data_IF_050721439545
#
_entry.id   IF_050721439545
#
_cell.length_a   1.000
_cell.length_b   1.000
_cell.length_c   1.000
_cell.angle_alpha   90.00
_cell.angle_beta   90.00
_cell.angle_gamma   90.00
#
_symmetry.space_group_name_H-M   'P 1'
#
loop_
_entity.id
_entity.type
_entity.pdbx_description
1 polymer ?
#
# COMPACT_ATOMS: atom_id res chain seq x y z
N UNK A 1 -13.63 -6.73 -16.48
CA UNK A 1 -13.85 -5.23 -17.60
C UNK A 1 -14.44 -6.02 -18.86
N UNK A 2 -14.00 -6.56 -19.99
CA UNK A 2 -14.82 -6.96 -21.22
C UNK A 2 -16.36 -7.35 -21.00
N UNK A 3 -16.36 -8.60 -19.98
CA UNK A 3 -17.85 -9.30 -20.16
C UNK A 3 -18.37 -7.96 -18.95
N UNK A 4 -18.13 -6.84 -18.61
CA UNK A 4 -19.18 -5.84 -17.92
C UNK A 4 -19.57 -5.03 -19.27
N UNK A 5 -18.10 -4.76 -20.22
CA UNK A 5 -18.59 -3.95 -20.74
C UNK A 5 -19.96 -4.35 -22.12
N UNK A 6 -19.79 -5.47 -22.44
CA UNK A 6 -20.67 -6.07 -23.32
C UNK A 6 -22.37 -6.38 -21.98
N UNK A 7 -22.31 -6.14 -20.98
CA UNK A 7 -23.52 -5.84 -20.21
C UNK A 7 -24.10 -4.81 -19.41
N UNK A 8 -23.22 -3.83 -20.03
CA UNK A 8 -23.89 -2.40 -19.91
C UNK A 8 -23.68 -1.60 -21.32
N UNK A 9 -23.34 -2.33 -22.40
CA UNK A 9 -24.04 -1.45 -23.86
C UNK A 9 -24.80 -2.90 -24.66
N UNK A 10 -25.62 -2.63 -24.19
CA UNK A 10 -26.33 -4.14 -24.99
C UNK A 10 -26.93 -3.49 -26.02
N UNK A 11 -26.74 -4.42 -27.48
CA UNK A 11 -27.89 -3.85 -28.53
C UNK A 11 -28.42 -4.34 -28.79
N UNK A 12 -29.58 -5.03 -28.06
CA UNK A 12 -30.75 -4.84 -28.45
C UNK A 12 -31.46 -4.94 -27.22
N UNK A 13 -33.12 -4.55 -27.64
CA UNK A 13 -33.93 -4.05 -26.62
C UNK A 13 -34.69 -4.79 -25.81
N UNK A 14 -34.49 -5.23 -24.90
CA UNK A 14 -35.67 -5.66 -23.95
C UNK A 14 -35.51 -5.25 -22.47
N UNK A 15 -37.06 -5.07 -21.78
CA UNK A 15 -36.78 -3.90 -20.77
C UNK A 15 -35.75 -4.79 -19.45
N UNK A 16 -35.99 -5.47 -19.08
CA UNK A 16 -35.54 -6.04 -17.83
C UNK A 16 -33.95 -5.97 -17.83
N UNK A 17 -33.43 -6.31 -19.58
CA UNK A 17 -32.35 -6.06 -19.84
C UNK A 17 -31.74 -4.27 -19.40
N UNK A 18 -32.76 -3.31 -20.03
CA UNK A 18 -32.90 -2.10 -19.89
C UNK A 18 -32.67 -1.75 -17.64
N UNK A 19 -33.38 -2.13 -17.06
CA UNK A 19 -33.28 -2.05 -15.55
C UNK A 19 -31.81 -2.71 -14.77
N UNK A 20 -31.28 -3.65 -15.62
CA UNK A 20 -30.10 -4.14 -15.39
C UNK A 20 -29.11 -3.10 -16.06
N UNK A 21 -28.82 -3.03 -16.86
CA UNK A 21 -27.91 -1.73 -17.52
C UNK A 21 -27.78 -0.19 -16.99
N UNK A 22 -29.23 0.27 -16.57
CA UNK A 22 -28.61 0.78 -16.09
C UNK A 22 -28.92 1.33 -14.91
N UNK A 23 -28.78 0.54 -13.54
CA UNK A 23 -28.25 0.38 -12.56
C UNK A 23 -26.78 -0.20 -12.17
N UNK A 24 -26.51 -1.05 -13.38
CA UNK A 24 -24.96 -1.13 -13.72
C UNK A 24 -24.43 0.02 -14.08
N UNK A 25 -25.01 1.38 -14.68
CA UNK A 25 -24.66 2.84 -15.20
C UNK A 25 -24.61 3.22 -13.64
N UNK A 26 -25.58 3.29 -13.12
CA UNK A 26 -25.85 4.00 -11.40
C UNK A 26 -24.56 3.22 -10.62
N UNK A 27 -23.46 2.35 -10.71
CA UNK A 27 -22.30 1.64 -10.17
C UNK A 27 -20.92 1.98 -10.91
N UNK A 28 -21.32 1.89 -12.24
CA UNK A 28 -20.36 2.40 -13.31
C UNK A 28 -19.77 3.77 -14.16
N UNK A 29 -21.30 4.24 -14.07
CA UNK A 29 -21.50 5.75 -14.92
C UNK A 29 -21.89 6.82 -13.50
N UNK A 30 -21.65 6.79 -12.41
CA UNK A 30 -21.87 8.19 -11.40
C UNK A 30 -20.87 8.81 -11.58
N UNK A 31 -20.90 9.70 -12.66
CA UNK A 31 -20.46 11.01 -12.52
C UNK A 31 -20.58 11.93 -11.40
N UNK A 32 -18.99 12.07 -10.90
CA UNK A 32 -18.41 13.04 -10.00
C UNK A 32 -19.65 13.16 -8.53
N UNK A 33 -20.49 11.92 -8.02
CA UNK A 33 -20.69 11.84 -6.80
C UNK A 33 -19.55 11.43 -5.49
N UNK A 34 -18.40 11.98 -5.95
CA UNK A 34 -17.23 11.67 -4.80
C UNK A 34 -17.80 11.48 -3.33
N UNK A 35 -18.49 10.37 -3.20
CA UNK A 35 -18.53 9.93 -1.53
C UNK A 35 -16.87 9.92 -1.25
N UNK A 36 -16.41 11.38 -0.81
CA UNK A 36 -15.17 11.48 -0.07
C UNK A 36 -15.47 10.56 1.29
N UNK A 37 -14.43 9.39 1.12
CA UNK A 37 -14.36 8.40 2.39
C UNK A 37 -13.70 9.86 2.97
N UNK A 38 -14.07 10.09 4.11
CA UNK A 38 -12.98 10.59 5.18
C UNK A 38 -12.33 9.22 6.09
N UNK A 39 -11.13 10.17 6.07
CA UNK A 39 -10.19 8.32 7.24
C UNK A 39 -10.78 9.27 8.66
N UNK A 40 -11.10 7.99 9.13
CA UNK A 40 -11.76 7.70 10.82
C UNK A 40 -10.62 8.72 11.51
N UNK A 41 -9.47 9.40 11.42
CA UNK A 41 -8.54 10.43 11.62
C UNK A 41 -7.91 10.82 10.89
N UNK A 42 -8.07 12.21 11.16
CA UNK A 42 -7.75 13.55 10.86
C UNK A 42 -6.00 13.66 11.30
N UNK A 43 -5.07 12.54 11.44
CA UNK A 43 -3.59 12.93 11.70
C UNK A 43 -2.81 13.76 10.72
N UNK A 44 -2.57 14.54 10.37
CA UNK A 44 -1.50 15.34 9.61
C UNK A 44 -0.43 15.55 9.76
N UNK A 45 0.72 14.30 10.23
CA UNK A 45 1.89 14.35 10.12
C UNK A 45 2.57 13.75 8.70
N UNK A 46 3.70 14.46 8.04
CA UNK A 46 4.36 13.54 7.42
C UNK A 46 4.96 12.81 7.89
N UNK A 47 5.54 11.39 6.87
CA UNK A 47 6.07 10.24 6.92
C UNK A 47 6.82 9.76 6.21
N UNK A 48 7.38 11.27 5.43
CA UNK A 48 8.50 11.35 4.70
C UNK A 48 9.99 10.81 5.01
N UNK A 49 10.70 10.93 5.75
CA UNK A 49 11.65 10.82 6.06
C UNK A 49 12.12 9.10 6.97
N UNK A 50 10.92 8.55 7.28
CA UNK A 50 10.70 7.68 8.30
C UNK A 50 11.75 6.35 8.34
N UNK A 51 12.11 5.99 6.92
CA UNK A 51 13.06 5.26 6.69
C UNK A 51 14.59 5.78 6.69
N UNK A 52 14.88 7.03 6.41
CA UNK A 52 15.83 7.74 6.08
C UNK A 52 16.56 8.00 7.98
N UNK A 53 16.11 8.29 8.49
CA UNK A 53 15.32 8.28 10.42
C UNK A 53 16.04 7.19 10.80
N UNK A 54 14.97 5.98 10.86
CA UNK A 54 15.32 4.44 10.61
C UNK A 54 16.53 4.11 10.86
N UNK A 55 16.98 4.34 9.47
CA UNK A 55 18.60 4.09 8.76
C UNK A 55 19.87 4.30 10.42
N UNK A 56 19.07 5.70 10.81
CA UNK A 56 19.87 6.23 11.79
C UNK A 56 20.02 5.82 13.10
N UNK A 57 19.02 5.28 13.59
CA UNK A 57 18.82 4.33 14.44
C UNK A 57 19.35 3.18 14.68
N UNK A 58 18.87 2.53 13.49
CA UNK A 58 18.83 0.95 13.53
C UNK A 58 19.78 0.41 11.58
N UNK A 59 20.75 0.98 11.83
CA UNK A 59 21.82 1.00 10.21
C UNK A 59 21.66 -0.68 10.04
N UNK A 60 21.99 -1.85 10.72
CA UNK A 60 22.34 -2.77 10.99
C UNK A 60 20.57 -3.63 10.62
N UNK A 61 19.83 -3.07 10.66
CA UNK A 61 18.05 -3.34 10.46
C UNK A 61 18.28 -4.19 8.73
N UNK A 62 17.61 -5.34 8.33
CA UNK A 62 17.67 -5.86 7.57
C UNK A 62 16.55 -5.60 6.45
N UNK A 63 16.85 -5.02 5.58
CA UNK A 63 15.59 -4.49 4.88
C UNK A 63 14.12 -5.48 4.39
N UNK A 64 14.54 -6.81 4.24
CA UNK A 64 13.19 -7.85 4.41
C UNK A 64 12.67 -8.17 5.62
N UNK A 65 13.48 -7.25 6.90
CA UNK A 65 12.62 -7.54 8.12
C UNK A 65 12.23 -5.73 8.85
N UNK A 66 11.81 -5.01 7.95
CA UNK A 66 11.62 -3.78 7.50
C UNK A 66 9.80 -4.10 7.29
N UNK A 67 8.83 -3.51 7.89
CA UNK A 67 7.55 -3.56 7.30
C UNK A 67 6.98 -2.15 6.61
N UNK A 68 6.97 -2.36 5.31
CA UNK A 68 6.63 -0.97 4.84
C UNK A 68 4.80 -1.20 4.06
N UNK A 69 4.32 0.08 4.39
CA UNK A 69 3.37 0.30 3.95
C UNK A 69 3.60 0.29 2.24
N UNK A 70 2.62 -0.13 1.48
CA UNK A 70 2.28 -0.39 -0.09
C UNK A 70 1.32 -0.10 -0.58
N UNK A 71 1.65 0.74 -2.39
CA UNK A 71 0.14 1.01 -2.64
C UNK A 71 -0.19 0.36 -4.01
N UNK A 72 -1.23 -0.41 -4.08
CA UNK A 72 -1.82 -1.65 -5.26
C UNK A 72 -1.88 -0.15 -6.60
N UNK A 73 -2.03 -0.54 -7.44
CA UNK A 73 -2.15 0.43 -8.69
C UNK A 73 -2.07 1.62 -8.28
N UNK A 74 -0.59 2.38 -8.38
CA UNK A 74 -0.50 3.10 -7.46
C UNK A 74 -1.03 4.34 -7.91
N UNK A 75 -0.92 4.72 -9.35
CA UNK A 75 -0.92 5.24 -10.03
C UNK A 75 -2.07 5.80 -10.49
N UNK A 76 -3.28 4.68 -10.60
CA UNK A 76 -4.69 5.08 -10.93
C UNK A 76 -5.25 6.46 -10.67
N UNK A 77 -5.10 6.95 -9.40
CA UNK A 77 -5.53 8.27 -9.30
C UNK A 77 -5.34 9.57 -10.66
N UNK A 78 -4.76 8.78 -11.27
CA UNK A 78 -4.42 9.62 -12.31
C UNK A 78 -5.28 9.20 -13.56
N UNK A 79 -6.02 8.44 -13.33
CA UNK A 79 -7.34 8.25 -14.36
C UNK A 79 -8.15 8.82 -14.20
N UNK A 80 -8.33 10.15 -15.49
CA UNK A 80 -9.62 10.89 -15.22
C UNK A 80 -10.62 10.83 -14.78
N UNK A 81 -11.35 11.52 -13.75
CA UNK A 81 -12.72 11.40 -13.14
C UNK A 81 -13.94 11.40 -14.06
N UNK A 82 -13.98 12.02 -14.90
CA UNK A 82 -14.46 12.52 -16.45
C UNK A 82 -14.76 10.73 -17.56
N UNK A 83 -13.40 10.15 -17.50
CA UNK A 83 -13.31 9.05 -18.30
C UNK A 83 -14.64 7.66 -17.90
N UNK A 84 -15.47 7.26 -18.67
CA UNK A 84 -16.67 6.50 -18.68
C UNK A 84 -16.01 5.35 -17.45
N UNK A 85 -16.75 5.13 -16.36
CA UNK A 85 -16.13 3.67 -16.09
C UNK A 85 -14.88 3.69 -14.82
N UNK A 86 -14.27 5.66 -14.56
CA UNK A 86 -13.02 5.40 -14.12
C UNK A 86 -13.09 5.26 -12.64
N UNK A 87 -14.55 5.35 -12.17
CA UNK A 87 -14.70 4.96 -10.61
C UNK A 87 -14.22 3.63 -10.43
N UNK A 88 -14.28 2.55 -11.43
CA UNK A 88 -14.25 0.51 -11.13
C UNK A 88 -12.76 1.06 -11.27
N UNK A 89 -11.73 1.35 -11.35
CA UNK A 89 -10.46 1.53 -11.87
C UNK A 89 -9.71 2.56 -11.34
N UNK A 90 -10.48 3.00 -10.08
CA UNK A 90 -9.36 3.99 -8.77
C UNK A 90 -8.88 2.76 -8.03
N UNK A 91 -7.91 3.14 -7.74
CA UNK A 91 -7.39 1.97 -6.46
C UNK A 91 -6.91 3.53 -5.45
N UNK A 92 -6.21 4.65 -5.12
CA UNK A 92 -5.87 5.47 -4.79
C UNK A 92 -6.51 7.17 -5.30
N UNK A 93 -6.13 7.75 -4.38
CA UNK A 93 -6.95 9.03 -4.31
C UNK A 93 -6.38 10.36 -4.59
N UNK A 94 -4.62 9.83 -4.01
CA UNK A 94 -3.34 10.79 -3.68
C UNK A 94 -2.31 10.39 -5.34
N UNK A 95 -1.51 11.68 -5.18
CA UNK A 95 -0.44 11.23 -6.11
C UNK A 95 0.57 10.65 -5.55
N UNK A 96 1.51 10.01 -6.45
CA UNK A 96 2.62 8.85 -6.44
C UNK A 96 3.28 9.64 -4.98
N UNK A 97 3.66 10.70 -5.44
CA UNK A 97 4.55 11.86 -4.13
C UNK A 97 3.70 12.29 -2.87
N UNK A 98 2.34 12.30 -2.98
CA UNK A 98 1.63 12.23 -1.63
C UNK A 98 1.52 10.57 -1.09
N UNK A 99 1.80 9.76 -1.91
CA UNK A 99 1.23 8.49 -1.03
C UNK A 99 3.05 8.24 -0.34
N UNK A 100 3.93 8.65 -1.22
CA UNK A 100 5.53 8.25 -0.60
C UNK A 100 5.28 9.11 0.42
N UNK A 101 5.20 10.34 0.69
CA UNK A 101 4.86 11.36 2.17
C UNK A 101 3.97 10.36 2.95
N UNK A 102 2.85 10.07 2.95
CA UNK A 102 2.10 8.85 3.67
C UNK A 102 3.03 7.58 4.54
N UNK A 103 3.99 7.84 3.85
CA UNK A 103 4.89 6.76 4.55
C UNK A 103 5.09 5.27 3.22
N UNK A 104 4.45 5.40 1.96
CA UNK A 104 4.66 3.84 1.09
C UNK A 104 5.83 3.92 0.71
N UNK A 105 6.34 2.54 0.52
CA UNK A 105 7.62 2.56 0.45
C UNK A 105 7.95 1.08 -1.43
N UNK A 106 6.55 1.24 -1.18
CA UNK A 106 6.56 0.04 -2.69
C UNK A 106 5.22 0.32 -3.39
N UNK A 107 5.36 0.77 -5.09
CA UNK A 107 4.46 0.98 -5.91
C UNK A 107 4.06 0.22 -6.51
N UNK A 108 3.55 -0.16 -7.09
CA UNK A 108 2.81 -0.77 -8.03
C UNK A 108 2.19 0.13 -9.23
N UNK A 109 3.35 0.09 -10.50
CA UNK A 109 2.78 1.20 -11.47
C UNK A 109 2.59 0.39 -12.72
N UNK A 110 1.41 0.73 -13.22
CA UNK A 110 0.78 -0.23 -13.90
C UNK A 110 0.74 0.81 -15.89
N UNK A 111 1.83 0.64 -16.71
CA UNK A 111 1.74 0.68 -18.07
C UNK A 111 1.00 0.28 -19.62
N UNK A 112 0.65 1.26 -20.31
CA UNK A 112 0.49 0.93 -22.00
C UNK A 112 1.18 2.03 -22.38
N UNK A 113 0.85 0.96 -23.92
CA UNK A 113 1.68 2.16 -25.18
C UNK A 113 0.51 2.41 -25.74
N UNK A 114 0.58 3.28 -26.63
CA UNK A 114 0.02 3.78 -27.79
C UNK A 114 0.35 3.19 -29.03
N UNK A 115 -0.17 1.85 -29.93
CA UNK A 115 0.65 1.85 -30.97
C UNK A 115 0.51 2.77 -32.18
N UNK A 116 -0.30 3.43 -32.32
CA UNK A 116 -0.45 4.42 -33.82
C UNK A 116 0.00 5.94 -32.92
N UNK A 117 0.44 5.68 -32.41
CA UNK A 117 1.17 7.17 -31.93
C UNK A 117 2.88 7.68 -32.38
N UNK A 118 2.78 8.86 -32.75
CA UNK A 118 3.44 8.84 -33.50
C UNK A 118 5.35 9.32 -32.53
N UNK A 119 5.08 9.26 -31.41
CA UNK A 119 5.98 9.64 -30.26
C UNK A 119 6.29 8.34 -29.50
N UNK A 120 7.59 8.31 -29.40
CA UNK A 120 7.66 7.04 -28.58
C UNK A 120 7.34 7.39 -27.22
N UNK A 121 7.34 8.54 -26.35
CA UNK A 121 7.13 8.91 -25.33
C UNK A 121 5.65 8.77 -25.00
N UNK A 122 4.43 8.29 -25.88
CA UNK A 122 3.50 7.95 -25.42
C UNK A 122 3.25 6.74 -24.90
N UNK A 123 3.28 6.68 -23.50
CA UNK A 123 3.27 5.89 -22.32
C UNK A 123 2.37 6.33 -21.09
N UNK A 124 1.37 5.65 -20.84
CA UNK A 124 0.27 6.30 -19.96
C UNK A 124 0.23 5.05 -19.06
N UNK A 125 -0.39 5.34 -17.77
CA UNK A 125 -0.75 4.75 -16.80
C UNK A 125 -2.08 4.31 -17.18
N UNK A 126 -2.71 2.83 -16.58
CA UNK A 126 -3.39 2.18 -17.23
C UNK A 126 -4.18 1.20 -15.78
N UNK A 127 -5.44 1.09 -15.85
CA UNK A 127 -5.71 -0.26 -14.95
C UNK A 127 -7.00 -0.67 -16.00
N UNK A 128 -6.24 -2.24 -16.56
CA UNK A 128 -7.69 -2.68 -17.52
C UNK A 128 -7.48 -1.88 -18.29
N UNK A 129 -8.50 -1.41 -19.18
CA UNK A 129 -8.78 -0.95 -20.46
C UNK A 129 -8.97 0.43 -19.94
N UNK A 130 -8.94 1.35 -18.96
CA UNK A 130 -8.81 2.27 -18.36
C UNK A 130 -7.14 3.39 -18.61
N UNK A 131 -7.56 4.47 -19.18
CA UNK A 131 -5.69 4.85 -19.24
C UNK A 131 -6.05 6.31 -18.50
N UNK A 132 -4.50 6.20 -18.14
CA UNK A 132 -4.52 7.39 -17.20
C UNK A 132 -3.87 8.88 -17.48
N UNK A 133 -2.61 9.03 -16.75
CA UNK A 133 -1.83 10.06 -17.02
C UNK A 133 -0.66 9.61 -17.70
N UNK A 134 0.34 10.37 -18.00
CA UNK A 134 1.72 10.14 -18.84
C UNK A 134 2.16 9.40 -17.03
N UNK A 135 3.07 7.98 -18.01
CA UNK A 135 4.10 7.29 -17.24
C UNK A 135 5.31 8.57 -16.56
N UNK A 136 5.67 9.45 -17.22
CA UNK A 136 6.98 10.34 -17.53
C UNK A 136 6.60 11.17 -15.85
N UNK A 137 5.63 11.96 -15.64
CA UNK A 137 5.06 12.82 -14.84
C UNK A 137 5.30 11.80 -13.29
N UNK A 138 4.74 10.35 -13.28
CA UNK A 138 5.20 9.33 -12.06
C UNK A 138 6.16 8.93 -11.49
N UNK A 139 7.48 9.20 -12.75
CA UNK A 139 9.14 9.18 -12.75
C UNK A 139 9.28 10.34 -12.10
N UNK A 140 9.26 11.56 -12.27
CA UNK A 140 9.24 12.79 -12.07
C UNK A 140 8.85 12.63 -10.42
N UNK A 141 7.44 12.66 -10.44
CA UNK A 141 6.95 12.59 -8.55
C UNK A 141 7.83 11.86 -7.97
N UNK A 142 8.02 10.08 -8.08
CA UNK A 142 8.94 9.44 -7.46
C UNK A 142 10.56 9.99 -7.32
N UNK A 143 11.11 11.02 -8.32
CA UNK A 143 12.33 11.22 -8.71
C UNK A 143 12.56 12.49 -7.52
N UNK A 144 11.52 13.21 -7.76
CA UNK A 144 11.23 14.64 -6.62
C UNK A 144 11.66 14.21 -4.84
N UNK A 145 10.45 13.36 -4.75
CA UNK A 145 10.54 12.70 -3.29
C UNK A 145 12.04 11.73 -3.17
N UNK A 146 12.62 11.06 -3.83
CA UNK A 146 13.86 10.27 -3.39
C UNK A 146 14.97 11.77 -3.48
N UNK A 147 14.92 12.82 -4.13
CA UNK A 147 15.46 13.81 -4.00
C UNK A 147 15.70 14.81 -2.44
N UNK A 148 14.20 14.80 -2.32
CA UNK A 148 13.76 15.80 -0.83
C UNK A 148 13.91 14.76 0.23
N UNK A 149 14.00 13.20 0.26
CA UNK A 149 14.69 12.35 1.30
C UNK A 149 15.58 11.33 1.23
N UNK A 150 16.74 11.78 0.45
CA UNK A 150 17.99 10.94 0.37
C UNK A 150 18.02 9.43 1.40
N UNK A 151 17.87 9.62 2.24
CA UNK A 151 17.88 8.60 3.05
C UNK A 151 16.84 7.27 2.93
N UNK A 152 15.72 7.33 2.15
CA UNK A 152 14.85 7.02 2.54
C UNK A 152 15.10 5.57 0.97
N UNK A 153 14.06 4.63 0.36
CA UNK A 153 14.31 3.67 0.25
C UNK A 153 12.87 2.89 -0.91
N UNK A 154 12.78 2.94 -1.98
CA UNK A 154 11.64 3.24 -2.83
C UNK A 154 11.83 1.54 -3.64
N UNK A 155 11.01 0.81 -3.68
CA UNK A 155 10.80 -0.56 -4.61
C UNK A 155 9.47 0.23 -5.72
N UNK A 156 9.95 0.34 -6.67
CA UNK A 156 8.97 0.57 -8.03
C UNK A 156 8.76 -0.67 -8.94
N UNK A 157 7.53 -1.02 -8.74
CA UNK A 157 7.48 -2.16 -10.15
C UNK A 157 6.84 -1.77 -11.07
N UNK A 158 7.14 -2.12 -12.31
CA UNK A 158 6.59 -1.73 -13.27
C UNK A 158 5.69 -2.53 -14.32
N UNK A 159 4.52 -2.96 -14.65
CA UNK A 159 3.80 -3.87 -14.78
C UNK A 159 3.18 -3.50 -16.32
N UNK A 160 3.29 -3.93 -17.22
CA UNK A 160 3.39 -4.12 -18.43
C UNK A 160 1.17 -4.73 -18.83
N UNK A 161 0.37 -4.01 -19.04
CA UNK A 161 -0.76 -4.00 -19.18
C UNK A 161 -0.75 -4.28 -20.92
N UNK A 162 -0.73 -5.56 -20.93
CA UNK A 162 -0.90 -5.81 -22.68
C UNK A 162 -1.84 -5.78 -23.38
N UNK A 163 -3.16 -5.87 -22.90
CA UNK A 163 -4.59 -5.29 -23.64
C UNK A 163 -4.45 -3.53 -24.62
N UNK A 164 -3.30 -3.11 -23.62
CA UNK A 164 -2.83 -1.43 -24.52
C UNK A 164 -1.33 -2.09 -25.03
N UNK A 165 -1.19 -2.60 -26.57
CA UNK A 165 -0.17 -2.75 -27.06
C UNK A 165 0.61 -1.56 -26.98
N UNK A 166 2.06 -2.15 -27.01
CA UNK A 166 3.20 -1.31 -26.78
C UNK A 166 4.27 -1.73 -27.70
N UNK A 167 4.74 -0.38 -28.77
CA UNK A 167 6.12 -1.09 -29.66
C UNK A 167 7.25 -1.10 -28.97
N UNK A 168 7.79 -2.55 -29.65
CA UNK A 168 9.42 -1.96 -29.45
C UNK A 168 9.72 -1.36 -28.74
N UNK A 169 9.95 0.27 -29.64
CA UNK A 169 10.52 1.62 -29.57
C UNK A 169 9.95 2.07 -28.16
N UNK A 170 8.73 2.23 -27.92
CA UNK A 170 8.45 2.44 -26.57
C UNK A 170 8.82 2.02 -25.37
N UNK A 171 8.87 0.15 -25.57
CA UNK A 171 9.12 -0.53 -24.32
C UNK A 171 10.67 -0.01 -24.05
N UNK A 172 11.68 0.40 -25.06
CA UNK A 172 12.68 0.97 -24.82
C UNK A 172 12.90 2.10 -24.61
N UNK A 173 12.18 2.85 -24.54
CA UNK A 173 12.11 4.24 -24.09
C UNK A 173 11.28 4.13 -22.73
N UNK A 174 10.60 3.39 -22.18
CA UNK A 174 10.11 3.03 -20.66
C UNK A 174 11.47 2.67 -19.77
N UNK A 175 12.58 2.19 -20.41
CA UNK A 175 13.94 1.76 -19.47
C UNK A 175 14.85 2.89 -19.81
N UNK A 176 14.71 3.57 -20.87
CA UNK A 176 15.64 4.65 -20.60
C UNK A 176 15.55 5.98 -20.16
N UNK A 177 13.41 6.50 -19.96
CA UNK A 177 13.35 6.90 -18.72
C UNK A 177 13.56 6.69 -17.59
N UNK A 178 13.04 5.38 -16.99
CA UNK A 178 13.65 5.20 -16.02
C UNK A 178 14.91 5.28 -15.62
N UNK A 179 16.24 4.67 -16.08
CA UNK A 179 17.39 5.22 -16.01
C UNK A 179 18.04 6.29 -16.31
N UNK A 180 17.30 7.20 -17.13
CA UNK A 180 18.25 8.29 -17.11
C UNK A 180 17.51 9.11 -15.53
N UNK A 181 16.02 9.18 -15.38
CA UNK A 181 15.38 9.70 -14.46
C UNK A 181 16.09 9.24 -12.96
N UNK A 182 16.56 8.17 -12.50
CA UNK A 182 16.65 7.58 -11.25
C UNK A 182 18.53 7.32 -11.25
N UNK A 183 19.37 7.05 -12.58
CA UNK A 183 20.59 7.32 -12.95
C UNK A 183 21.61 5.99 -11.53
N UNK A 184 22.44 6.58 -10.76
CA UNK A 184 23.31 5.71 -9.90
C UNK A 184 22.18 5.40 -8.33
N UNK A 185 21.46 6.36 -8.97
CA UNK A 185 20.64 5.82 -7.53
C UNK A 185 19.76 4.00 -7.42
N UNK A 186 19.50 4.13 -8.33
CA UNK A 186 19.13 3.02 -8.93
C UNK A 186 20.23 1.44 -8.46
N UNK A 187 19.66 0.54 -7.53
CA UNK A 187 20.15 -0.97 -7.80
C UNK A 187 20.53 -1.65 -9.36
N UNK A 188 21.96 -1.27 -9.33
CA UNK A 188 22.40 -2.21 -10.85
C UNK A 188 21.89 -3.36 -10.47
N UNK A 189 22.49 -4.02 -12.07
CA UNK A 189 22.71 -5.64 -11.90
C UNK A 189 23.58 -6.17 -11.42
N UNK A 190 25.13 -5.35 -10.82
CA UNK A 190 25.95 -5.81 -10.74
C UNK A 190 25.79 -5.54 -8.91
N UNK A 191 25.02 -4.20 -8.41
CA UNK A 191 25.15 -4.23 -7.32
C UNK A 191 24.30 -5.54 -6.37
N UNK A 192 22.96 -6.26 -7.32
CA UNK A 192 22.42 -7.34 -6.98
C UNK A 192 23.31 -8.54 -6.79
N UNK A 193 24.19 -8.68 -7.77
CA UNK A 193 25.53 -9.55 -7.77
C UNK A 193 26.31 -9.69 -6.56
N UNK A 194 26.90 -8.32 -6.34
CA UNK A 194 27.77 -8.36 -5.51
C UNK A 194 27.06 -7.99 -3.65
N UNK A 195 26.43 -7.04 -3.72
CA UNK A 195 26.06 -6.58 -2.07
C UNK A 195 24.32 -6.63 -2.35
N UNK A 196 24.07 -6.14 -3.07
CA UNK A 196 22.33 -6.21 -2.94
C UNK A 196 21.87 -7.62 -2.53
N UNK A 197 21.87 -8.02 -1.72
CA UNK A 197 20.88 -9.39 -1.28
C UNK A 197 20.21 -9.72 -0.54
N UNK A 198 18.45 -9.87 -0.38
CA UNK A 198 17.52 -9.46 0.14
C UNK A 198 18.05 -10.07 1.54
N UNK A 199 18.38 -11.34 1.59
CA UNK A 199 18.86 -12.05 2.36
C UNK A 199 19.49 -11.41 3.51
N UNK A 200 20.46 -10.24 3.58
CA UNK A 200 21.43 -9.79 4.01
C UNK A 200 21.95 -8.14 4.23
N UNK A 201 21.10 -7.63 3.17
CA UNK A 201 21.59 -6.22 2.86
C UNK A 201 20.43 -5.34 3.83
N UNK A 202 21.10 -4.46 4.45
CA UNK A 202 20.49 -3.92 5.53
C UNK A 202 20.60 -2.32 5.55
N UNK A 203 19.31 -1.76 6.04
CA UNK A 203 19.29 0.06 5.52
C UNK A 203 20.58 0.92 5.61
N UNK A 204 21.97 0.47 6.47
CA UNK A 204 22.97 1.06 6.55
C UNK A 204 23.71 1.00 5.43
N UNK A 205 24.00 -0.26 4.97
CA UNK A 205 24.24 -0.68 3.49
C UNK A 205 23.72 0.20 2.50
N UNK A 206 22.41 0.03 2.14
CA UNK A 206 21.67 0.73 1.62
C UNK A 206 22.20 2.08 0.93
N UNK A 207 22.41 3.05 1.98
CA UNK A 207 22.31 4.33 2.19
C UNK A 207 23.81 4.56 2.20
N UNK A 208 24.95 3.82 2.95
CA UNK A 208 26.78 3.71 2.52
C UNK A 208 26.81 3.51 0.93
N UNK A 209 25.96 3.15 0.38
CA UNK A 209 26.26 3.27 -1.18
C UNK A 209 25.31 3.86 -2.12
N UNK A 210 24.72 5.19 -1.65
CA UNK A 210 23.85 5.96 -2.22
C UNK A 210 23.09 5.79 -2.84
N UNK A 211 22.07 4.70 -2.66
CA UNK A 211 21.05 4.11 -3.29
C UNK A 211 19.73 4.32 -2.72
N UNK A 212 18.91 4.56 -3.73
CA UNK A 212 17.51 4.70 -2.64
C UNK A 212 16.43 4.34 -4.05
N UNK A 213 16.55 3.00 -4.88
CA UNK A 213 15.31 2.84 -6.00
C UNK A 213 15.84 1.71 -6.08
N UNK A 214 14.68 0.19 -6.06
CA UNK A 214 15.01 -0.77 -6.55
C UNK A 214 13.76 -0.87 -7.88
N UNK A 215 14.68 -0.77 -9.17
CA UNK A 215 13.34 -1.10 -10.26
C UNK A 215 13.15 -2.68 -10.89
N UNK A 216 11.79 -2.85 -10.43
CA UNK A 216 11.34 -4.59 -10.96
C UNK A 216 10.33 -4.06 -11.66
N UNK A 217 10.41 -5.35 -13.09
CA UNK A 217 9.30 -5.50 -13.94
C UNK A 217 8.86 -6.51 -14.34
N UNK A 218 7.77 -6.50 -14.91
CA UNK A 218 7.03 -7.82 -15.65
C UNK A 218 7.70 -8.49 -16.84
N UNK A 219 7.97 -9.64 -16.56
CA UNK A 219 8.52 -10.33 -17.72
C UNK A 219 7.89 -10.15 -18.89
N UNK A 220 6.77 -9.53 -19.69
CA UNK A 220 5.98 -9.42 -20.57
C UNK A 220 6.64 -8.08 -21.59
N UNK A 221 7.20 -6.74 -20.63
CA UNK A 221 8.18 -5.80 -21.23
C UNK A 221 9.04 -6.40 -21.90
N UNK A 222 9.61 -7.08 -21.54
CA UNK A 222 10.99 -8.12 -22.31
C UNK A 222 10.72 -8.20 -23.83
N UNK A 223 12.01 -9.04 -24.05
CA UNK A 223 11.71 -9.90 -25.40
C UNK A 223 11.07 -9.48 -26.25
N UNK A 224 11.89 -7.67 -26.86
CA UNK A 224 11.70 -7.08 -28.10
C UNK A 224 12.70 -6.56 -28.63
N UNK A 225 12.73 -6.24 -30.12
CA UNK A 225 14.17 -6.19 -30.55
C UNK A 225 13.93 -4.97 -31.17
N UNK A 226 15.23 -3.73 -30.94
CA UNK A 226 15.19 -2.59 -31.63
C UNK A 226 16.23 -2.24 -32.46
N UNK A 227 16.44 -1.98 -33.99
CA UNK A 227 17.68 -2.02 -34.62
C UNK A 227 18.82 -3.07 -34.37
N UNK A 228 18.03 -4.46 -34.39
CA UNK A 228 18.70 -5.50 -34.30
C UNK A 228 19.50 -5.97 -33.30
N UNK A 229 19.17 -5.02 -31.88
CA UNK A 229 19.69 -5.68 -30.64
C UNK A 229 18.10 -6.19 -29.48
N UNK A 230 18.53 -7.53 -29.13
CA UNK A 230 17.51 -8.17 -28.38
C UNK A 230 17.53 -7.47 -27.05
N UNK A 231 16.62 -7.26 -26.67
CA UNK A 231 16.31 -6.93 -25.27
C UNK A 231 15.46 -7.66 -24.30
N UNK A 232 15.82 -8.61 -24.13
CA UNK A 232 15.61 -9.67 -22.98
C UNK A 232 16.00 -8.96 -21.37
N UNK A 233 15.86 -10.16 -20.65
CA UNK A 233 15.70 -9.66 -18.80
C UNK A 233 17.08 -9.22 -18.64
N UNK A 234 18.20 -10.03 -19.31
CA UNK A 234 19.38 -9.93 -18.51
C UNK A 234 19.97 -9.06 -19.98
N UNK A 235 19.36 -8.09 -20.48
CA UNK A 235 20.17 -7.21 -21.39
C UNK A 235 19.68 -5.85 -20.68
N UNK A 236 18.26 -5.70 -20.51
CA UNK A 236 17.55 -4.81 -19.45
C UNK A 236 18.24 -4.73 -18.10
N UNK A 237 18.36 -5.78 -17.47
CA UNK A 237 18.81 -5.77 -15.83
C UNK A 237 20.44 -4.80 -16.35
N UNK A 238 21.43 -5.33 -17.03
CA UNK A 238 22.44 -5.14 -17.26
C UNK A 238 23.03 -3.74 -17.71
N UNK A 239 22.08 -3.36 -18.56
CA UNK A 239 22.08 -1.84 -18.94
C UNK A 239 21.64 -1.11 -18.49
N UNK A 240 20.04 -1.05 -17.95
CA UNK A 240 19.43 -0.25 -17.03
C UNK A 240 18.65 -0.58 -15.68
N UNK A 241 19.33 -1.39 -15.34
CA UNK A 241 19.27 -1.54 -13.73
C UNK A 241 17.75 -2.04 -13.38
N UNK A 242 17.09 -2.83 -14.24
CA UNK A 242 15.48 -3.30 -14.27
C UNK A 242 15.65 -4.50 -14.30
N UNK A 243 15.17 -4.79 -12.97
CA UNK A 243 15.27 -6.62 -12.01
C UNK A 243 13.57 -6.93 -12.50
N UNK A 244 13.62 -8.07 -13.14
CA UNK A 244 12.03 -9.40 -12.77
C UNK A 244 11.99 -9.44 -11.60
N UNK A 245 10.66 -9.15 -10.87
CA UNK A 245 10.21 -9.15 -10.00
C UNK A 245 10.20 -10.41 -9.36
N UNK A 246 9.94 -11.37 -9.73
CA UNK A 246 10.34 -12.66 -9.33
C UNK A 246 11.90 -13.42 -8.92
N UNK A 247 12.33 -12.49 -8.72
CA UNK A 247 14.26 -12.62 -8.93
C UNK A 247 14.04 -11.85 -6.61
N UNK A 248 13.24 -10.88 -6.61
CA UNK A 248 13.64 -9.57 -5.52
C UNK A 248 12.29 -10.10 -4.78
N UNK A 249 10.86 -10.88 -5.08
CA UNK A 249 9.95 -10.38 -4.58
C UNK A 249 8.88 -11.94 -4.43
N UNK A 250 8.02 -11.63 -3.57
CA UNK A 250 6.98 -13.02 -3.84
C UNK A 250 5.42 -12.10 -3.70
N UNK A 251 4.49 -12.29 -3.96
CA UNK A 251 3.65 -11.61 -3.99
C UNK A 251 2.32 -12.65 -4.18
N UNK A 252 1.15 -12.15 -3.99
CA UNK A 252 -0.16 -13.71 -4.58
C UNK A 252 -1.08 -12.65 -4.79
N UNK A 253 -2.19 -12.29 -5.75
CA UNK A 253 -3.71 -11.77 -5.78
C UNK A 253 -4.28 -12.82 -5.55
N UNK A 254 -4.99 -12.68 -4.42
CA UNK A 254 -6.13 -13.40 -3.74
C UNK A 254 -7.21 -13.52 -4.77
N UNK A 255 -7.44 -12.70 -5.20
CA UNK A 255 -8.74 -12.72 -6.78
C UNK A 255 -10.49 -12.58 -5.90
N UNK A 256 -10.30 -12.03 -4.81
CA UNK A 256 -11.85 -12.18 -3.94
C UNK A 256 -12.21 -10.77 -3.31
N UNK A 257 -13.79 -10.85 -3.63
CA UNK A 257 -14.36 -9.39 -3.19
C UNK A 257 -15.28 -9.88 -1.18
N UNK A 258 -14.28 -11.27 -0.85
CA UNK A 258 -14.65 -11.48 0.58
C UNK A 258 -13.69 -10.88 1.44
N UNK A 259 -13.91 -10.26 2.32
CA UNK A 259 -12.96 -10.00 3.12
C UNK A 259 -12.10 -10.83 4.13
N UNK A 260 -13.20 -11.81 4.60
CA UNK A 260 -12.40 -12.87 5.23
C UNK A 260 -11.79 -13.97 4.55
N UNK A 261 -12.04 -14.23 3.18
CA UNK A 261 -11.46 -14.95 2.34
C UNK A 261 -9.99 -14.34 2.51
N UNK A 262 -10.00 -13.49 1.96
CA UNK A 262 -8.60 -11.80 1.87
C UNK A 262 -7.94 -12.25 3.09
N UNK A 263 -8.21 -12.18 4.56
CA UNK A 263 -7.49 -12.58 5.62
C UNK A 263 -6.86 -13.38 5.37
N UNK A 264 -7.45 -14.55 5.51
CA UNK A 264 -7.05 -15.77 5.55
C UNK A 264 -6.34 -16.29 4.50
N UNK A 265 -6.34 -15.61 3.67
CA UNK A 265 -5.67 -16.52 2.55
C UNK A 265 -4.16 -15.45 2.57
N UNK A 266 -3.98 -14.28 2.98
CA UNK A 266 -3.05 -13.39 3.60
C UNK A 266 -2.05 -14.44 4.41
N UNK A 267 -2.50 -15.01 5.49
CA UNK A 267 -2.22 -15.66 6.43
C UNK A 267 -1.98 -16.96 5.78
N UNK A 268 -2.39 -17.85 4.57
CA UNK A 268 -1.87 -18.84 4.51
C UNK A 268 -0.35 -18.19 3.62
N UNK A 269 -0.53 -17.15 2.73
CA UNK A 269 0.47 -17.29 1.75
C UNK A 269 1.85 -16.62 2.57
N UNK A 270 1.62 -15.73 4.11
CA UNK A 270 2.31 -15.60 5.03
C UNK A 270 3.18 -16.71 6.14
N UNK A 271 2.28 -17.88 5.96
CA UNK A 271 2.98 -19.15 6.63
C UNK A 271 3.57 -19.74 5.32
N UNK A 272 3.39 -20.04 3.91
CA UNK A 272 4.31 -20.74 3.05
C UNK A 272 5.10 -19.99 2.60
N UNK A 273 5.67 -17.88 2.38
CA UNK A 273 6.52 -17.53 2.39
C UNK A 273 7.46 -16.97 2.80
N UNK A 274 6.85 -16.61 4.26
CA UNK A 274 7.54 -15.38 5.20
C UNK A 274 8.43 -15.65 5.62
N UNK A 275 8.96 -17.18 5.75
CA UNK A 275 10.26 -17.46 5.70
C UNK A 275 11.21 -17.82 5.25
N UNK A 276 10.55 -17.59 3.80
CA UNK A 276 11.97 -17.37 2.82
C UNK A 276 12.77 -16.17 2.73
N UNK A 277 13.85 -16.21 3.35
CA UNK A 277 14.97 -15.19 3.58
C UNK A 277 15.48 -14.35 2.03
N UNK A 278 15.19 -15.11 1.05
CA UNK A 278 15.98 -14.38 -0.20
C UNK A 278 15.09 -13.22 -1.22
N UNK A 279 13.64 -13.63 -0.68
CA UNK A 279 12.88 -12.31 -1.41
C UNK A 279 12.19 -11.60 -0.29
N UNK A 280 11.32 -10.16 -1.02
CA UNK A 280 10.49 -9.58 -0.30
C UNK A 280 9.38 -9.90 -0.29
N UNK A 281 8.50 -10.27 0.74
CA UNK A 281 7.15 -10.89 0.63
C UNK A 281 6.27 -9.81 0.90
N UNK A 282 5.10 -9.84 -0.01
CA UNK A 282 4.53 -8.51 -0.63
C UNK A 282 2.73 -9.47 -0.19
N UNK A 283 2.36 -8.63 0.84
CA UNK A 283 1.01 -9.54 1.53
C UNK A 283 0.15 -8.42 0.95
N UNK A 284 -0.73 -8.62 0.19
CA UNK A 284 -2.19 -8.27 -0.79
C UNK A 284 -3.32 -7.89 -0.16
N UNK A 285 -3.70 -7.19 0.51
CA UNK A 285 -4.89 -6.29 1.35
C UNK A 285 -5.94 -5.54 -0.25
N UNK A 286 -5.81 -6.42 -0.84
CA UNK A 286 -6.88 -5.80 -1.84
C UNK A 286 -8.56 -6.68 -1.92
N UNK A 287 -9.10 -6.11 -2.07
CA UNK A 287 -10.36 -6.81 -2.55
C UNK A 287 -10.45 -6.54 -4.29
N UNK A 288 -10.70 -7.80 -4.91
CA UNK A 288 -10.91 -7.75 -6.00
C UNK A 288 -12.98 -7.61 -6.64
N UNK A 289 -13.46 -6.64 -7.43
CA UNK A 289 -14.46 -6.25 -7.51
C UNK A 289 -15.32 -7.77 -8.74
N UNK A 290 -15.55 -8.35 -8.75
CA UNK A 290 -16.60 -9.19 -9.27
C UNK A 290 -17.55 -9.22 -9.81
N UNK A 291 -16.91 -9.32 -11.54
CA UNK A 291 -18.58 -9.12 -12.28
C UNK A 291 -19.55 -10.24 -11.37
N UNK A 292 -21.21 -9.74 -12.10
CA UNK A 292 -22.20 -10.31 -11.47
C UNK A 292 -22.11 -11.95 -11.86
N UNK A 293 -22.13 -13.00 -11.38
CA UNK A 293 -22.26 -14.26 -11.80
C UNK A 293 -23.58 -14.64 -11.90
N UNK A 294 -24.60 -14.49 -11.34
CA UNK A 294 -26.29 -14.27 -11.46
C UNK A 294 -27.00 -13.15 -11.58
N UNK A 295 -28.53 -13.40 -11.24
CA UNK A 295 -29.55 -12.68 -10.63
C UNK A 295 -29.31 -11.92 -9.30
N UNK A 296 -29.27 -13.16 -8.46
CA UNK A 296 -28.98 -12.29 -6.88
C UNK A 296 -27.81 -11.42 -6.89
N UNK A 297 -26.71 -11.59 -7.64
CA UNK A 297 -25.55 -10.72 -7.54
C UNK A 297 -25.65 -9.57 -8.08
N UNK A 298 -26.68 -9.14 -9.33
CA UNK A 298 -27.24 -8.48 -10.17
C UNK A 298 -27.85 -7.66 -9.28
N UNK A 299 -28.75 -8.17 -8.46
CA UNK A 299 -29.48 -7.62 -7.32
C UNK A 299 -28.71 -7.35 -6.04
N UNK A 300 -27.67 -7.38 -5.71
CA UNK A 300 -27.02 -6.97 -4.76
C UNK A 300 -26.30 -5.52 -5.46
N UNK A 301 -25.68 -6.04 -6.46
CA UNK A 301 -25.40 -5.06 -7.24
C UNK A 301 -26.42 -3.38 -7.70
N UNK A 302 -27.58 -4.22 -7.72
CA UNK A 302 -28.58 -2.64 -7.48
C UNK A 302 -28.79 -2.10 -6.79
N UNK A 303 -28.92 -3.42 -5.33
CA UNK A 303 -29.49 -2.23 -4.23
C UNK A 303 -28.21 -1.61 -3.75
N UNK A 304 -27.62 -1.84 -4.17
CA UNK A 304 -25.89 -1.14 -3.83
C UNK A 304 -25.36 -1.78 -2.33
N UNK A 305 -25.58 -3.44 -2.14
CA UNK A 305 -25.40 -4.06 -0.99
C UNK A 305 -24.02 -4.93 -1.62
N UNK A 306 -23.64 -4.90 -3.01
CA UNK A 306 -22.00 -5.15 -3.38
C UNK A 306 -22.43 -4.22 -4.22
N UNK A 307 -20.55 -3.55 -4.57
CA UNK A 307 -20.43 -2.89 -5.35
C UNK A 307 -18.90 -2.94 -6.29
N UNK A 308 -18.64 -2.03 -7.43
CA UNK A 308 -18.04 -2.61 -8.57
C UNK A 308 -17.04 -1.97 -8.24
N UNK A 309 -16.53 -0.48 -7.37
CA UNK A 309 -15.75 0.38 -6.89
C UNK A 309 -15.07 -0.09 -6.03
N UNK A 310 -13.59 -0.21 -6.01
CA UNK A 310 -12.93 -0.64 -5.37
C UNK A 310 -12.76 0.14 -3.79
N UNK A 311 -13.24 1.47 -3.52
CA UNK A 311 -13.28 2.15 -2.79
C UNK A 311 -14.78 1.84 -1.52
N UNK A 312 -15.39 1.38 -2.21
CA UNK A 312 -16.91 0.65 -1.79
C UNK A 312 -16.29 -0.88 -0.80
N UNK A 313 -15.44 -1.60 -1.76
CA UNK A 313 -14.99 -2.78 -0.72
C UNK A 313 -13.77 -2.28 0.40
N UNK A 314 -12.97 -1.59 -0.04
CA UNK A 314 -11.82 -0.93 1.12
C UNK A 314 -12.60 -0.82 2.20
N UNK A 315 -13.72 0.05 2.48
CA UNK A 315 -14.73 0.45 3.51
C UNK A 315 -15.08 -0.58 4.15
N UNK A 316 -15.24 -1.60 3.52
CA UNK A 316 -15.44 -2.95 4.55
C UNK A 316 -14.24 -3.87 4.84
N UNK A 317 -12.96 -3.54 4.46
CA UNK A 317 -11.79 -4.27 4.73
C UNK A 317 -10.91 -3.05 6.24
N UNK A 318 -10.94 -2.13 6.01
CA UNK A 318 -11.04 -0.59 6.94
C UNK A 318 -12.12 -0.20 8.18
N UNK A 319 -12.86 -1.63 8.34
CA UNK A 319 -14.15 -1.48 9.77
C UNK A 319 -12.90 -1.96 10.71
N UNK A 320 -13.14 -0.95 11.46
CA UNK A 320 -12.05 -1.05 13.26
C UNK A 320 -11.64 -2.62 13.09
N UNK A 321 -12.36 -3.82 13.37
CA UNK A 321 -12.26 -5.21 14.02
C UNK A 321 -11.66 -6.13 12.77
N UNK A 322 -11.69 -5.31 11.53
CA UNK A 322 -11.27 -6.34 10.11
C UNK A 322 -9.76 -6.50 10.02
N UNK A 323 -9.27 -5.03 9.22
CA UNK A 323 -8.03 -5.30 8.47
C UNK A 323 -7.02 -5.45 9.64
N UNK A 324 -7.33 -3.71 10.30
CA UNK A 324 -5.99 -3.47 11.58
C UNK A 324 -6.03 -4.35 12.30
N UNK A 325 -7.27 -4.89 13.14
CA UNK A 325 -7.20 -5.79 14.03
C UNK A 325 -5.98 -6.96 13.66
N UNK A 326 -6.75 -7.14 12.40
CA UNK A 326 -6.00 -8.99 11.73
C UNK A 326 -4.62 -8.65 12.08
N UNK A 327 -4.03 -7.32 11.41
CA UNK A 327 -2.61 -7.29 11.39
C UNK A 327 -2.05 -6.94 12.29
N UNK A 328 -2.24 -6.17 13.46
CA UNK A 328 -2.28 -5.90 14.84
C UNK A 328 -2.03 -7.19 15.91
N UNK A 329 -3.14 -7.91 15.27
CA UNK A 329 -2.95 -9.40 16.36
C UNK A 329 -1.83 -10.29 16.17
N UNK A 330 -1.29 -9.65 15.01
CA UNK A 330 -0.03 -10.21 14.30
C UNK A 330 1.00 -9.58 14.07
N UNK A 331 1.07 -8.12 14.72
CA UNK A 331 2.54 -7.37 14.74
C UNK A 331 3.97 -8.26 14.48
N UNK A 332 3.72 -9.31 14.83
CA UNK A 332 5.36 -10.53 14.98
C UNK A 332 5.67 -10.75 14.00
N UNK A 333 4.69 -10.90 12.78
CA UNK A 333 4.95 -11.92 11.74
C UNK A 333 5.63 -10.75 10.70
N UNK A 334 6.25 -11.85 9.59
CA UNK A 334 6.96 -11.33 8.80
C UNK A 334 6.14 -10.58 7.41
N UNK A 335 5.80 -9.79 7.86
CA UNK A 335 5.16 -8.83 6.94
C UNK A 335 5.70 -8.30 5.75
N UNK A 336 7.02 -7.50 5.98
CA UNK A 336 7.70 -6.95 5.23
C UNK A 336 7.08 -5.80 4.09
N UNK A 337 5.91 -6.53 2.96
CA UNK A 337 5.36 -5.41 2.33
C UNK A 337 4.13 -6.19 2.78
N UNK A 338 3.28 -4.33 2.86
CA UNK A 338 2.12 -4.63 3.46
C UNK A 338 1.12 -3.67 2.48
N UNK A 339 0.51 -4.22 1.31
CA UNK A 339 -0.01 -3.46 -0.23
C UNK A 339 -1.74 -3.37 0.13
N UNK A 340 -2.23 -2.42 -0.15
CA UNK A 340 -3.19 -1.49 0.29
C UNK A 340 -4.28 -0.81 -0.64
N UNK A 341 -5.43 -0.50 -1.22
CA UNK A 341 -5.82 0.23 -1.61
C UNK A 341 -6.23 1.79 -0.95
N UNK A 342 -6.25 3.07 -1.63
CA UNK A 342 -6.34 4.18 -1.06
C UNK A 342 -5.91 4.23 0.58
N UNK A 343 -4.52 4.30 0.45
CA UNK A 343 -3.28 4.58 1.49
C UNK A 343 -3.76 5.90 2.65
N UNK A 344 -4.90 6.66 2.13
CA UNK A 344 -5.13 8.03 2.32
C UNK A 344 -6.65 7.81 3.51
N UNK A 345 -6.83 6.36 3.64
CA UNK A 345 -8.15 6.20 4.26
C UNK A 345 -7.55 5.27 5.50
N UNK A 346 -6.52 5.19 5.92
CA UNK A 346 -6.00 4.40 7.29
C UNK A 346 -4.78 4.68 7.93
N UNK A 347 -4.60 6.30 8.09
CA UNK A 347 -3.18 6.50 8.61
C UNK A 347 -2.49 6.31 9.71
N UNK A 348 -3.71 6.13 10.78
CA UNK A 348 -3.34 5.32 12.02
C UNK A 348 -2.86 4.13 11.98
N UNK A 349 -3.17 3.14 10.56
CA UNK A 349 -2.80 1.94 10.36
C UNK A 349 -1.39 2.47 10.16
N UNK A 350 -1.13 3.15 9.11
CA UNK A 350 -0.13 3.32 8.13
C UNK A 350 1.12 3.57 9.28
N UNK A 351 0.89 4.40 9.90
CA UNK A 351 1.94 4.84 11.24
C UNK A 351 1.81 3.54 11.85
N UNK A 352 1.07 2.74 12.50
CA UNK A 352 1.40 1.23 13.29
C UNK A 352 2.31 0.41 12.44
N UNK A 353 1.96 0.59 10.91
CA UNK A 353 2.87 -0.76 10.21
C UNK A 353 4.42 -0.07 10.12
N UNK A 354 4.53 1.18 10.05
CA UNK A 354 5.76 1.77 10.71
C UNK A 354 6.35 1.83 11.89
N UNK A 355 5.34 1.91 13.08
CA UNK A 355 6.20 2.22 14.32
C UNK A 355 6.76 0.58 14.59
N UNK A 356 6.48 -0.60 13.75
CA UNK A 356 7.29 -1.90 14.21
C UNK A 356 7.81 -1.92 13.94
N UNK A 357 8.89 -0.75 12.95
CA UNK A 357 10.20 -1.05 13.31
C UNK A 357 11.13 -0.21 13.77
N UNK A 358 10.67 0.02 14.85
CA UNK A 358 10.95 1.02 15.96
C UNK A 358 12.09 0.10 16.35
N UNK A 359 13.70 0.87 16.24
CA UNK A 359 14.03 -0.17 17.56
C UNK A 359 14.17 -0.31 19.03
N UNK A 360 13.81 0.39 19.51
CA UNK A 360 13.08 1.36 20.82
C UNK A 360 12.29 0.39 21.33
N UNK A 361 12.61 -0.34 22.85
CA UNK A 361 11.36 -0.98 23.82
C UNK A 361 10.24 0.10 24.30
N UNK A 362 9.58 -0.26 23.89
CA UNK A 362 7.94 0.08 24.67
C UNK A 362 7.52 -0.68 26.13
N UNK A 363 7.82 0.16 27.20
CA UNK A 363 7.40 -0.27 28.41
C UNK A 363 6.08 0.33 28.96
N UNK A 364 4.97 0.19 29.30
CA UNK A 364 4.02 -0.01 29.82
C UNK A 364 4.45 0.13 31.36
N UNK A 365 4.07 1.11 32.16
CA UNK A 365 4.27 1.22 33.79
C UNK A 365 3.32 1.38 34.21
N UNK A 366 2.17 1.67 33.57
CA UNK A 366 0.75 1.97 34.57
C UNK A 366 -0.42 2.01 33.43
N UNK A 367 -1.51 1.23 33.75
CA UNK A 367 -2.79 1.57 32.90
C UNK A 367 -4.10 1.16 33.91
N UNK A 368 -4.76 2.20 34.17
CA UNK A 368 -6.00 2.07 35.34
C UNK A 368 -7.35 2.85 34.29
N UNK A 369 -8.14 2.16 34.38
CA UNK A 369 -9.33 3.04 33.52
C UNK A 369 -10.60 3.58 34.90
N UNK A 370 -10.53 4.59 34.77
CA UNK A 370 -11.66 5.14 35.65
C UNK A 370 -12.86 5.10 34.73
N UNK A 371 -14.28 4.47 35.62
CA UNK A 371 -15.51 4.44 34.67
C UNK A 371 -16.61 5.87 34.86
N UNK A 372 -17.88 6.10 34.80
CA UNK A 372 -18.22 6.60 34.71
C UNK A 372 -19.27 6.56 36.10
N UNK A 373 -19.24 5.28 36.96
CA UNK A 373 -19.52 5.03 38.05
C UNK A 373 -18.65 5.25 39.12
N UNK A 374 -17.50 5.52 38.82
CA UNK A 374 -16.06 6.03 39.92
C UNK A 374 -15.03 4.90 39.65
N UNK A 375 -15.53 3.34 39.79
CA UNK A 375 -14.62 2.04 39.42
C UNK A 375 -13.34 2.82 38.81
N UNK A 376 -12.64 1.84 39.42
CA UNK A 376 -11.07 1.75 38.97
C UNK A 376 -10.87 0.29 38.97
N UNK A 377 -10.52 0.18 37.39
CA UNK A 377 -10.27 -1.55 36.80
C UNK A 377 -8.53 -0.58 36.19
N UNK A 378 -7.50 -2.15 36.75
CA UNK A 378 -6.36 -2.16 36.55
C UNK A 378 -5.87 -2.96 35.21
N UNK A 379 -6.03 -2.41 34.01
CA UNK A 379 -5.79 -2.87 32.72
C UNK A 379 -4.33 -3.42 32.01
N UNK A 380 -3.15 -2.98 33.12
CA UNK A 380 -2.16 -3.07 32.88
C UNK A 380 -1.55 -4.15 31.92
N UNK A 381 -1.88 -5.39 32.82
CA UNK A 381 -1.56 -7.08 31.94
C UNK A 381 -2.38 -6.97 30.38
N UNK A 382 -3.62 -6.65 30.22
CA UNK A 382 -4.03 -6.22 29.03
C UNK A 382 -3.23 -5.35 27.70
N UNK A 383 -3.03 -4.17 27.93
CA UNK A 383 -1.88 -3.18 27.70
C UNK A 383 -1.01 -3.80 27.30
N UNK A 384 -0.09 -4.73 27.92
CA UNK A 384 1.07 -4.99 27.79
C UNK A 384 1.17 -6.36 27.27
N UNK A 385 0.19 -7.29 26.97
CA UNK A 385 0.11 -8.47 25.79
C UNK A 385 -0.39 -7.75 24.31
N UNK A 386 -1.37 -6.76 24.16
CA UNK A 386 -1.16 -5.51 22.65
C UNK A 386 -0.33 -4.91 22.43
N UNK A 387 1.19 -4.66 23.52
CA UNK A 387 2.62 -4.46 22.48
C UNK A 387 3.19 -5.12 21.52
N UNK A 388 3.20 -4.97 20.58
CA UNK A 388 3.79 -5.69 19.27
C UNK A 388 4.89 -5.04 19.11
N UNK A 389 5.84 -5.72 18.71
CA UNK A 389 7.19 -6.10 18.12
C UNK A 389 8.12 -5.76 19.65
N UNK A 390 7.68 -5.31 20.69
CA UNK A 390 8.04 -4.73 22.04
C UNK A 390 8.16 -3.43 21.62
N UNK A 391 8.05 -2.45 20.70
CA UNK A 391 8.05 -1.17 20.67
C UNK A 391 7.00 -0.31 20.04
N UNK A 392 5.72 -1.05 19.73
CA UNK A 392 4.17 -0.38 19.62
C UNK A 392 2.88 -0.91 20.29
N UNK A 393 2.35 0.25 20.65
CA UNK A 393 1.14 -0.64 21.13
C UNK A 393 -0.75 0.36 20.02
N UNK A 394 -1.21 -0.55 19.99
CA UNK A 394 -2.55 0.07 19.03
C UNK A 394 -3.93 -0.70 19.68
N UNK A 395 -4.33 0.33 20.35
CA UNK A 395 -5.70 0.25 20.98
C UNK A 395 -6.94 0.65 19.83
N UNK A 396 -7.24 -0.54 19.17
CA UNK A 396 -8.49 -0.08 18.23
C UNK A 396 -9.94 0.13 19.11
N UNK A 397 -10.10 -1.03 19.71
CA UNK A 397 -11.48 -1.03 20.52
C UNK A 397 -11.49 -1.50 21.88
N UNK A 398 -11.08 -0.37 22.27
CA UNK A 398 -10.77 -0.45 24.35
C UNK A 398 -11.73 -0.87 24.64
N UNK A 399 -13.04 -1.24 24.38
CA UNK A 399 -13.75 -2.39 25.39
C UNK A 399 -13.11 -4.22 24.98
N UNK A 400 -12.87 -4.17 23.66
CA UNK A 400 -12.65 -5.36 23.43
C UNK A 400 -11.27 -5.93 23.71
N UNK A 401 -10.22 -5.00 23.30
CA UNK A 401 -8.97 -5.30 23.63
C UNK A 401 -8.61 -5.08 25.03
N UNK A 402 -8.82 -4.39 25.93
CA UNK A 402 -9.20 -3.81 27.21
C UNK A 402 -9.82 -5.46 28.33
N UNK A 403 -10.28 -5.57 28.02
CA UNK A 403 -11.27 -6.42 28.43
C UNK A 403 -12.01 -5.88 29.39
N UNK A 404 -13.06 -5.09 28.45
CA UNK A 404 -13.61 -4.41 29.70
C UNK A 404 -15.51 -3.78 29.53
N UNK A 405 -16.50 -3.83 30.61
CA UNK A 405 -18.07 -4.05 30.78
C UNK A 405 -18.20 -3.22 29.74
N UNK A 406 -17.96 -1.89 29.41
CA UNK A 406 -18.02 -0.11 29.50
C UNK A 406 -17.28 -0.23 28.05
N UNK A 407 -18.26 0.72 27.44
CA UNK A 407 -17.78 0.86 26.03
C UNK A 407 -17.57 2.52 25.70
N UNK A 408 -17.28 2.58 27.16
CA UNK A 408 -16.66 4.61 27.48
C UNK A 408 -16.32 4.45 28.30
N UNK A 409 -15.30 5.47 28.93
CA UNK A 409 -14.50 5.73 29.88
C UNK A 409 -13.00 6.40 29.51
N UNK A 410 -12.44 6.47 30.73
CA UNK A 410 -11.31 7.31 30.43
C UNK A 410 -9.80 6.50 30.92
N UNK A 411 -9.21 6.34 30.07
CA UNK A 411 -7.89 5.41 30.22
C UNK A 411 -6.40 5.94 30.85
N UNK A 412 -6.33 6.02 32.03
CA UNK A 412 -4.56 6.73 32.53
C UNK A 412 -3.84 5.40 32.37
N UNK A 413 -2.64 5.72 31.37
CA UNK A 413 -1.89 5.39 30.75
C UNK A 413 -0.49 5.59 30.53
N UNK A 414 0.64 5.27 31.89
CA UNK A 414 1.64 5.52 32.11
C UNK A 414 2.85 4.61 31.14
N UNK A 415 3.76 5.45 30.30
CA UNK A 415 4.16 3.97 29.67
C UNK A 415 5.86 4.79 29.61
N UNK A 416 6.69 3.95 28.97
CA UNK A 416 8.52 4.68 28.62
C UNK A 416 9.06 4.16 27.21
N UNK A 417 9.85 5.13 26.84
CA UNK A 417 10.19 4.57 25.37
C UNK A 417 12.60 3.84 26.50
N UNK A 418 12.51 2.96 26.38
CA UNK A 418 13.74 2.77 26.52
C UNK A 418 13.79 3.37 28.48
N UNK A 419 15.09 4.03 28.32
CA UNK A 419 15.31 5.02 29.05
C UNK A 419 15.11 6.28 29.68
N UNK A 420 14.15 6.67 28.26
CA UNK A 420 13.37 8.61 28.51
C UNK A 420 12.42 8.12 29.61
N UNK A 421 12.47 9.74 30.22
CA UNK A 421 10.91 10.00 30.61
C UNK A 421 9.42 9.18 30.63
N UNK A 422 8.74 8.82 31.99
CA UNK A 422 7.59 8.00 31.24
C UNK A 422 6.47 9.42 30.84
N UNK A 423 6.04 8.76 29.99
CA UNK A 423 4.92 9.67 29.47
C UNK A 423 3.34 9.52 30.09
N UNK A 424 3.04 10.17 30.65
CA UNK A 424 1.49 9.72 31.16
C UNK A 424 0.37 10.64 30.46
N UNK A 425 -0.21 9.30 30.00
CA UNK A 425 -1.25 10.01 29.32
C UNK A 425 -2.94 9.64 29.90
N UNK A 426 -3.78 11.04 29.94
CA UNK A 426 -5.19 10.63 30.02
C UNK A 426 -5.95 10.71 28.77
N UNK A 427 -6.58 9.28 28.41
CA UNK A 427 -7.42 9.41 27.06
C UNK A 427 -8.49 9.01 27.58
N UNK A 428 -9.69 9.78 27.09
CA UNK A 428 -11.12 9.56 27.22
C UNK A 428 -11.61 8.78 25.81
N UNK A 429 -11.75 7.47 26.22
CA UNK A 429 -12.37 6.99 25.08
C UNK A 429 -13.72 6.58 24.85
N UNK A 430 -14.49 6.12 23.34
CA UNK A 430 -15.83 6.02 23.38
C UNK A 430 -15.49 4.33 21.97
N UNK A 431 -16.93 4.09 21.75
CA UNK A 431 -16.80 3.07 20.65
C UNK A 431 -16.01 3.28 19.01
N UNK A 432 -15.63 4.83 18.84
CA UNK A 432 -15.10 5.15 17.66
C UNK A 432 -13.33 5.66 18.21
N UNK A 433 -12.94 5.66 19.01
CA UNK A 433 -11.76 6.29 20.16
C UNK A 433 -11.09 4.74 19.15
N UNK A 434 -9.78 5.30 18.57
CA UNK A 434 -8.61 4.38 18.45
C UNK A 434 -7.21 4.94 18.89
N UNK A 435 -6.15 4.79 19.56
CA UNK A 435 -5.32 5.15 19.86
C UNK A 435 -3.67 4.25 20.12
N UNK A 436 -3.10 4.43 19.36
CA UNK A 436 -1.58 4.15 18.84
C UNK A 436 -0.52 5.17 19.57
N UNK A 437 -0.01 3.69 20.15
CA UNK A 437 1.38 4.59 20.51
C UNK A 437 3.01 3.74 19.88
N UNK A 438 3.65 4.81 19.15
CA UNK A 438 4.80 4.65 18.50
C UNK A 438 5.79 5.50 18.50
N UNK A 439 6.82 5.07 18.31
CA UNK A 439 8.46 5.70 18.54
C UNK A 439 8.31 6.88 17.64
N UNK A 440 8.00 8.23 18.04
CA UNK A 440 7.50 9.35 17.17
C UNK A 440 9.07 10.01 16.72
N UNK A 441 10.24 9.41 17.16
CA UNK A 441 11.77 9.82 16.76
C UNK A 441 12.33 9.28 14.93
N UNK A 442 11.63 8.55 15.13
CA UNK A 442 11.63 8.36 13.55
C UNK A 442 10.26 8.56 11.94
N UNK A 443 8.98 9.42 13.41
CA UNK A 443 7.85 9.28 12.28
C UNK A 443 6.98 10.71 12.25
N UNK A 444 8.07 12.00 13.02
CA UNK A 444 7.74 13.41 12.66
C UNK A 444 8.82 14.04 11.78
N UNK A 445 8.67 14.56 11.18
CA UNK A 445 9.63 15.73 10.86
C UNK A 445 9.97 16.31 12.38
N UNK A 446 11.71 17.23 12.94
CA UNK A 446 11.79 17.57 13.68
C UNK A 446 11.38 19.13 13.79
N UNK A 447 10.64 19.77 12.57
CA UNK A 447 9.90 20.87 12.38
C UNK A 447 8.21 20.73 12.80
N UNK A 448 7.70 19.66 13.42
CA UNK A 448 6.42 19.55 13.42
C UNK A 448 6.36 19.36 14.77
N UNK A 449 6.95 19.42 15.52
CA UNK A 449 7.48 19.43 17.17
C UNK A 449 7.41 20.74 17.78
N UNK A 450 7.04 21.98 17.51
CA UNK A 450 6.69 23.12 18.16
C UNK A 450 5.41 23.76 18.32
#
# INVERSE_FOLDING_TARGET
>A
MNSLLKLVMPTNTDATKDRLCSALAINCCQFGCYIQAKPRCDCCHSNDDWMGKLTTLAPDLKLRNVVMPATHDSASSTISKWTLFSAVGLCQNTSIYEQLKRGARYLDIRIGGTPTSASVDDVFICHGILKGGNFGNVMEEVSEFLTENPGEFVVMEVVYVNIHEMPPEQRLRVFQLMESTFGDRMISQEDAKTWFKVKNVTLGTIRQKSKNILLLIDDRICNFTVNGKLYDDKTVAQEFGCHKNVHFMTNKWHNTQCTQQLLKSNEQFLNDVGRNEKVLVNSQFVLTPMPPSGVQDAIKLLTGVNSLRPVSLVRQLYKKDVLEKFVRDRGGDNWNLVLLDFIDLCPQFVRFLIGLNSPRTLEVLEATLATKDGDEVGVKSAAKELVKRNCTLYLLDFQQDLGLAVSEGTLHLKYKFDDDESVDCVIPFDQDTEYLICDDSFLCRDDEQD
#
